data_IF_360734834354
#
_entry.id   IF_360734834354
#
_cell.length_a   1.000
_cell.length_b   1.000
_cell.length_c   1.000
_cell.angle_alpha   90.00
_cell.angle_beta   90.00
_cell.angle_gamma   90.00
#
_symmetry.space_group_name_H-M   'P 1'
#
loop_
_entity.id
_entity.type
_entity.pdbx_description
1 polymer ?
#
# COMPACT_ATOMS: atom_id res chain seq x y z
N UNK A 1 4.77 5.87 -9.59
CA UNK A 1 6.26 6.26 -9.05
C UNK A 1 6.54 5.84 -7.76
N UNK A 2 7.69 5.23 -7.19
CA UNK A 2 8.22 4.80 -5.72
C UNK A 2 9.65 4.69 -5.36
N UNK A 3 10.16 5.19 -4.14
CA UNK A 3 10.94 5.46 -3.68
C UNK A 3 11.57 4.37 -3.24
N UNK A 4 13.00 4.35 -4.41
CA UNK A 4 14.10 3.35 -4.12
C UNK A 4 14.63 2.69 -3.32
N UNK A 5 14.04 2.83 -1.84
CA UNK A 5 14.89 2.46 -0.67
C UNK A 5 13.47 2.09 0.30
N UNK A 6 12.72 1.56 -0.49
CA UNK A 6 11.52 1.06 -0.05
C UNK A 6 11.07 -0.73 0.44
N UNK A 7 10.85 -1.16 1.16
CA UNK A 7 10.61 -2.48 1.25
C UNK A 7 9.46 -3.01 1.54
N UNK A 8 8.27 -3.78 0.91
CA UNK A 8 7.07 -3.79 1.35
C UNK A 8 6.56 -5.38 0.40
N UNK A 9 5.09 -5.38 1.15
CA UNK A 9 4.86 -6.84 1.14
C UNK A 9 3.49 -6.24 -0.08
N UNK A 10 2.75 -4.88 -0.27
CA UNK A 10 2.04 -4.28 -0.55
C UNK A 10 1.96 -4.84 -2.04
N UNK A 11 0.41 -5.13 -2.17
CA UNK A 11 -0.24 -5.77 -3.72
C UNK A 11 -0.66 -4.36 -4.98
N UNK A 12 0.38 -4.28 -5.14
CA UNK A 12 0.42 -2.80 -5.91
C UNK A 12 -0.82 -2.98 -6.79
N UNK A 13 -1.33 -3.80 -7.23
CA UNK A 13 -2.74 -4.05 -7.85
C UNK A 13 -4.08 -3.84 -7.04
N UNK A 14 -4.19 -3.83 -5.93
CA UNK A 14 -5.46 -3.28 -5.41
C UNK A 14 -4.79 -1.64 -4.99
N UNK A 15 -3.73 -0.94 -5.44
CA UNK A 15 -3.50 0.18 -5.41
C UNK A 15 -4.20 1.12 -6.53
N UNK A 16 -3.67 -0.07 -7.67
CA UNK A 16 -4.23 0.61 -9.07
C UNK A 16 -5.73 0.55 -9.11
N UNK A 17 -6.07 -0.62 -8.68
CA UNK A 17 -7.91 -0.42 -8.67
C UNK A 17 -8.85 0.38 -7.97
N UNK A 18 -7.80 0.74 -6.36
CA UNK A 18 -8.70 1.66 -5.79
C UNK A 18 -7.95 3.37 -6.82
N UNK A 19 -6.96 3.51 -6.88
CA UNK A 19 -6.40 4.74 -7.86
C UNK A 19 -7.42 4.91 -9.39
N UNK A 20 -8.38 4.21 -9.74
CA UNK A 20 -9.28 4.16 -11.49
C UNK A 20 -10.55 4.02 -10.45
N UNK A 21 -10.98 3.96 -9.48
CA UNK A 21 -12.40 3.73 -8.98
C UNK A 21 -12.08 5.37 -8.00
N UNK A 22 -11.16 5.80 -7.55
CA UNK A 22 -11.14 7.22 -6.90
C UNK A 22 -11.19 8.27 -8.18
N UNK A 23 -10.59 7.87 -8.88
CA UNK A 23 -10.06 9.08 -10.25
C UNK A 23 -9.53 10.07 -9.80
N UNK A 24 -8.77 9.47 -8.89
CA UNK A 24 -7.78 10.92 -8.20
C UNK A 24 -6.37 10.88 -9.04
N UNK A 25 -5.90 12.32 -9.07
CA UNK A 25 -4.92 12.45 -10.13
C UNK A 25 -3.43 11.88 -9.25
N UNK A 26 -3.65 11.82 -7.94
CA UNK A 26 -2.42 10.84 -7.41
C UNK A 26 -3.21 9.84 -6.17
N UNK A 27 -2.62 8.41 -6.00
CA UNK A 27 -2.57 8.10 -5.08
C UNK A 27 -1.98 7.58 -4.60
N UNK A 28 -1.51 8.36 -3.09
CA UNK A 28 -0.46 8.07 -2.52
C UNK A 28 -0.63 6.90 -1.25
N UNK A 29 0.17 5.57 -1.24
CA UNK A 29 0.07 4.62 -0.40
C UNK A 29 0.46 5.62 1.02
N UNK A 30 -0.43 5.29 2.19
CA UNK A 30 -0.60 5.56 3.75
C UNK A 30 -0.36 4.63 4.05
N UNK A 31 0.91 4.15 5.68
CA UNK A 31 1.32 3.32 6.50
C UNK A 31 0.60 3.78 7.55
N UNK A 32 0.57 3.02 8.53
CA UNK A 32 0.86 3.61 10.33
C UNK A 32 2.15 4.34 10.78
N UNK A 33 2.11 5.44 11.62
CA UNK A 33 3.15 5.85 11.83
C UNK A 33 3.38 5.05 13.35
N UNK A 34 4.77 4.73 12.61
CA UNK A 34 5.69 3.56 14.19
C UNK A 34 6.83 4.93 14.76
N UNK A 35 6.57 5.07 15.73
CA UNK A 35 7.40 6.01 16.22
C UNK A 35 8.66 5.31 16.16
N UNK A 36 9.98 6.25 16.06
CA UNK A 36 11.49 5.53 15.93
C UNK A 36 11.95 6.07 17.34
N UNK A 37 11.30 6.54 18.29
CA UNK A 37 11.69 6.57 19.85
C UNK A 37 10.70 6.11 20.65
N UNK A 38 10.94 6.17 21.83
CA UNK A 38 10.24 5.54 22.98
C UNK A 38 9.11 7.21 23.26
N UNK A 39 7.48 6.34 23.19
CA UNK A 39 6.48 7.74 23.77
C UNK A 39 6.37 7.45 25.40
N UNK A 40 6.42 8.36 26.29
CA UNK A 40 6.26 8.77 27.34
C UNK A 40 5.28 9.50 27.60
N UNK A 41 4.07 9.12 28.77
CA UNK A 41 3.03 9.97 29.40
C UNK A 41 3.62 10.32 30.77
N UNK A 42 3.17 11.50 31.12
CA UNK A 42 3.35 12.24 32.60
C UNK A 42 2.45 12.33 33.14
N UNK A 43 2.26 12.42 34.31
CA UNK A 43 1.07 13.33 35.32
C UNK A 43 1.35 14.87 35.73
N UNK A 44 0.80 15.58 36.17
CA UNK A 44 0.78 16.95 36.74
C UNK A 44 1.95 17.14 37.01
N UNK A 45 2.61 16.18 37.64
CA UNK A 45 3.74 16.33 39.10
C UNK A 45 5.03 16.35 37.83
N UNK A 46 4.98 15.46 36.76
CA UNK A 46 6.44 15.53 35.97
C UNK A 46 6.46 14.05 35.70
N UNK A 47 6.03 12.59 36.30
CA UNK A 47 6.24 11.93 37.17
C UNK A 47 6.05 10.95 35.75
N UNK A 48 7.05 9.91 35.06
CA UNK A 48 6.72 9.34 33.99
C UNK A 48 5.48 8.13 34.32
N UNK A 49 4.52 8.02 33.89
CA UNK A 49 3.49 7.45 34.44
C UNK A 49 3.42 5.57 33.11
N UNK A 50 4.03 6.13 31.79
CA UNK A 50 3.75 5.14 30.90
C UNK A 50 5.68 5.08 29.79
N UNK A 51 5.72 4.12 29.28
CA UNK A 51 6.75 4.21 28.54
C UNK A 51 6.51 3.16 27.24
N UNK A 52 6.54 3.64 26.54
CA UNK A 52 6.39 2.90 25.65
C UNK A 52 7.37 2.76 24.38
N UNK A 53 8.38 1.71 24.08
CA UNK A 53 9.60 1.80 22.89
C UNK A 53 8.72 1.85 21.61
N UNK A 54 8.98 2.61 20.70
CA UNK A 54 8.43 2.45 19.29
C UNK A 54 7.08 1.81 18.82
N UNK A 55 5.94 2.88 19.77
CA UNK A 55 4.98 2.66 19.45
C UNK A 55 4.07 2.76 18.35
N UNK A 56 3.11 2.12 17.47
CA UNK A 56 2.38 2.36 16.37
C UNK A 56 1.91 3.84 17.16
N UNK A 57 1.92 5.42 16.61
CA UNK A 57 0.49 6.16 16.75
C UNK A 57 -0.14 6.56 16.03
N UNK A 58 -1.68 7.16 16.48
CA UNK A 58 -2.22 7.63 15.64
C UNK A 58 -2.46 8.72 14.09
N UNK A 59 -1.44 7.85 13.82
CA UNK A 59 -0.84 8.98 12.20
C UNK A 59 -0.58 7.85 11.23
N UNK A 60 -0.78 8.50 10.31
CA UNK A 60 -0.50 7.86 8.96
C UNK A 60 0.73 8.79 8.40
N UNK A 61 1.31 7.83 7.58
CA UNK A 61 2.64 8.68 7.08
C UNK A 61 2.70 7.93 5.50
N UNK A 62 3.06 9.17 4.52
CA UNK A 62 3.85 9.14 3.17
C UNK A 62 4.82 7.88 3.09
N UNK A 63 4.70 6.52 2.43
CA UNK A 63 4.94 5.11 2.13
C UNK A 63 5.84 5.51 1.09
N UNK A 64 5.96 6.88 0.39
CA UNK A 64 6.94 7.06 -0.87
C UNK A 64 6.27 6.20 -2.24
N UNK A 65 4.93 5.84 -2.07
CA UNK A 65 4.64 5.07 -3.52
C UNK A 65 3.17 5.47 -3.67
N UNK A 66 3.20 6.13 -5.04
CA UNK A 66 2.28 6.39 -5.71
C UNK A 66 1.31 6.04 -7.27
N UNK A 67 0.41 5.92 -7.01
CA UNK A 67 -0.05 5.97 -8.58
C UNK A 67 -0.54 7.61 -8.95
N UNK A 68 -0.19 7.65 -10.44
CA UNK A 68 0.54 9.19 -10.86
C UNK A 68 -0.31 9.10 -11.95
N UNK A 69 -1.58 9.51 -12.20
CA UNK A 69 -2.20 10.29 -13.62
C UNK A 69 -1.15 10.97 -14.27
N UNK A 70 -0.40 10.51 -15.64
CA UNK A 70 0.28 11.85 -16.48
C UNK A 70 -0.12 13.37 -16.53
N UNK A 71 -1.52 13.57 -16.19
CA UNK A 71 -1.93 15.04 -16.53
C UNK A 71 -1.41 16.01 -15.58
N UNK A 72 -0.75 15.33 -13.99
CA UNK A 72 -0.09 16.09 -13.19
C UNK A 72 0.92 16.79 -13.65
N UNK A 73 1.47 16.17 -14.71
CA UNK A 73 3.10 16.67 -14.92
C UNK A 73 3.52 17.96 -14.98
N UNK A 74 2.57 19.02 -15.80
CA UNK A 74 2.43 20.62 -15.23
C UNK A 74 2.39 21.26 -14.61
N UNK A 75 1.51 20.46 -13.26
CA UNK A 75 1.98 20.70 -11.74
C UNK A 75 3.35 20.17 -11.14
N UNK A 76 3.77 19.32 -12.14
CA UNK A 76 5.43 18.95 -11.28
C UNK A 76 6.24 20.01 -10.86
N UNK A 77 7.11 20.25 -9.90
CA UNK A 77 8.31 21.51 -10.22
C UNK A 77 9.45 20.98 -11.16
N UNK A 78 10.20 21.84 -11.95
CA UNK A 78 10.90 21.68 -12.09
C UNK A 78 11.91 21.41 -11.70
N UNK A 79 12.52 21.69 -10.29
CA UNK A 79 13.33 21.72 -9.17
C UNK A 79 12.34 21.70 -7.64
N UNK A 80 12.92 20.58 -7.01
CA UNK A 80 12.38 20.45 -5.80
C UNK A 80 11.85 19.51 -5.32
N UNK A 81 11.24 19.36 -4.53
CA UNK A 81 10.04 18.14 -3.53
C UNK A 81 8.67 17.88 -4.07
N UNK A 82 8.39 17.10 -4.61
CA UNK A 82 6.56 16.93 -4.74
C UNK A 82 5.86 17.13 -3.36
N UNK A 83 6.27 17.01 -2.41
CA UNK A 83 5.66 16.45 -1.23
C UNK A 83 5.62 18.01 -0.58
N UNK A 84 6.72 18.78 -1.37
CA UNK A 84 6.54 20.13 -0.58
C UNK A 84 5.96 21.01 -1.58
N UNK A 85 4.96 20.99 -2.39
CA UNK A 85 4.57 21.86 -3.33
C UNK A 85 3.80 20.82 -4.02
N UNK A 86 3.65 19.81 -4.94
CA UNK A 86 2.41 19.27 -5.90
C UNK A 86 1.68 18.78 -4.88
N UNK A 87 1.73 18.06 -3.87
CA UNK A 87 1.06 17.27 -3.25
C UNK A 87 0.07 18.10 -2.10
N UNK A 88 1.08 18.55 -1.31
CA UNK A 88 -0.44 19.58 -0.75
C UNK A 88 -1.56 20.87 -1.54
N UNK A 89 -0.62 20.89 -2.21
CA UNK A 89 -1.60 21.68 -3.94
C UNK A 89 -2.52 20.58 -4.34
N UNK A 90 -2.72 19.16 -4.94
CA UNK A 90 -3.53 18.15 -5.05
C UNK A 90 -4.11 18.03 -3.85
N UNK A 91 -4.06 18.02 -2.74
CA UNK A 91 -4.84 17.49 -1.36
C UNK A 91 -5.45 18.89 -1.15
N UNK A 92 -5.35 19.93 -1.09
CA UNK A 92 -6.43 20.98 -1.44
C UNK A 92 -7.45 21.24 -2.59
N UNK A 93 -6.74 20.65 -3.24
CA UNK A 93 -7.98 20.50 -4.68
C UNK A 93 -8.76 19.00 -4.45
N UNK A 94 -8.42 18.34 -3.75
CA UNK A 94 -9.22 17.20 -3.07
C UNK A 94 -9.19 16.32 -4.61
N UNK A 95 -7.76 16.18 -5.20
CA UNK A 95 -7.18 15.30 -6.34
C UNK A 95 -6.42 14.27 -6.07
N UNK A 96 -5.70 14.48 -4.61
CA UNK A 96 -5.01 13.76 -4.09
C UNK A 96 -5.79 12.60 -2.85
N UNK A 97 -5.77 11.39 -3.14
CA UNK A 97 -6.09 10.56 -2.38
C UNK A 97 -4.95 9.68 -1.27
N UNK A 98 -5.47 9.40 -0.62
CA UNK A 98 -4.71 8.22 0.11
C UNK A 98 -5.51 6.62 0.08
N UNK A 99 -4.26 5.79 -0.23
CA UNK A 99 -4.86 4.46 -0.18
C UNK A 99 -4.03 3.79 1.77
N UNK A 100 -5.31 3.47 2.56
CA UNK A 100 -4.73 3.30 3.84
C UNK A 100 -3.95 1.82 3.47
N UNK A 101 -2.81 1.49 3.49
CA UNK A 101 -2.40 -0.08 3.94
C UNK A 101 -1.77 -0.78 5.32
N UNK A 102 -2.18 -1.26 5.61
CA UNK A 102 -1.64 -2.58 6.88
C UNK A 102 -0.63 -3.29 6.45
N UNK A 103 -0.10 -3.19 5.38
CA UNK A 103 1.02 -4.09 4.33
C UNK A 103 2.38 -3.86 5.00
N UNK A 104 3.63 -5.07 5.62
CA UNK A 104 4.36 -4.22 5.94
C UNK A 104 5.20 -3.10 5.19
N UNK A 105 6.00 -2.07 5.67
CA UNK A 105 6.96 -1.16 4.97
C UNK A 105 7.78 -0.92 5.76
N UNK A 106 8.87 -0.73 5.11
CA UNK A 106 10.22 -0.06 5.95
C UNK A 106 10.84 0.67 4.75
N UNK A 107 11.21 2.05 4.92
CA UNK A 107 12.64 3.09 4.25
C UNK A 107 14.05 2.85 4.57
N UNK A 108 14.91 2.45 4.20
CA UNK A 108 16.28 2.25 4.20
C UNK A 108 17.24 3.59 3.98
N UNK A 109 16.82 4.24 5.42
CA UNK A 109 17.86 5.95 5.17
C UNK A 109 19.73 5.23 5.75
N UNK A 110 19.81 4.59 6.55
CA UNK A 110 20.96 4.49 7.10
C UNK A 110 21.37 3.14 8.02
N UNK A 111 22.41 2.36 8.22
CA UNK A 111 22.81 1.40 8.15
C UNK A 111 21.83 0.65 9.21
N UNK A 112 21.66 1.55 10.33
CA UNK A 112 20.95 1.40 11.56
C UNK A 112 19.19 0.50 10.95
N UNK A 113 18.84 1.03 10.26
CA UNK A 113 17.76 0.34 9.08
C UNK A 113 18.11 -1.09 8.46
N UNK A 114 18.99 -1.01 8.20
CA UNK A 114 19.51 -2.29 7.36
C UNK A 114 19.20 -3.55 8.56
N UNK A 115 20.11 -3.46 9.91
CA UNK A 115 19.97 -4.28 10.63
C UNK A 115 18.25 -4.65 11.60
N UNK A 116 17.59 -3.40 11.51
CA UNK A 116 16.40 -3.64 11.96
C UNK A 116 15.57 -4.63 10.90
N UNK A 117 15.68 -4.08 9.75
CA UNK A 117 14.75 -4.61 8.72
C UNK A 117 15.30 -6.12 8.54
N UNK A 118 16.70 -6.39 8.98
CA UNK A 118 17.22 -8.12 9.05
C UNK A 118 16.10 -8.56 10.06
N UNK A 119 16.11 -8.50 11.34
CA UNK A 119 14.89 -9.08 11.75
C UNK A 119 14.09 -8.80 11.55
N UNK A 120 13.17 -7.85 11.06
CA UNK A 120 11.84 -7.71 10.29
C UNK A 120 11.92 -9.24 8.94
N UNK A 121 12.95 -8.94 8.28
CA UNK A 121 12.50 -9.78 7.65
C UNK A 121 12.73 -11.43 7.64
N UNK A 122 13.34 -11.76 8.87
CA UNK A 122 13.15 -12.86 9.37
C UNK A 122 11.83 -12.98 10.47
N UNK A 123 10.97 -12.36 10.47
CA UNK A 123 9.87 -12.70 11.14
C UNK A 123 8.89 -12.66 9.89
N UNK A 124 9.35 -11.89 8.71
CA UNK A 124 8.18 -12.08 7.60
C UNK A 124 8.67 -13.42 6.78
N UNK A 125 9.38 -13.66 6.56
CA UNK A 125 9.84 -14.96 5.98
C UNK A 125 8.94 -16.10 6.83
N UNK A 126 9.43 -15.79 8.42
CA UNK A 126 8.83 -16.93 9.30
C UNK A 126 7.20 -17.52 9.40
N UNK A 127 6.87 -15.82 9.21
CA UNK A 127 5.15 -15.92 8.79
C UNK A 127 4.92 -15.91 7.10
N UNK A 128 5.41 -16.41 6.46
CA UNK A 128 5.17 -16.88 4.68
C UNK A 128 5.57 -18.28 4.82
N UNK A 129 6.10 -18.72 5.41
CA UNK A 129 6.63 -20.37 5.46
C UNK A 129 5.23 -21.06 6.78
N UNK A 130 4.91 -20.62 8.00
CA UNK A 130 3.92 -20.92 8.96
C UNK A 130 2.67 -20.18 9.22
N UNK A 131 2.11 -19.55 8.43
CA UNK A 131 0.74 -19.47 8.14
C UNK A 131 0.31 -20.33 7.54
N UNK A 132 -0.95 -20.50 8.46
CA UNK A 132 -1.86 -21.70 8.01
C UNK A 132 -2.41 -20.83 6.54
N UNK A 133 -1.87 -22.18 5.77
CA UNK A 133 -2.72 -22.04 4.04
C UNK A 133 -4.21 -22.02 3.84
N UNK A 134 -4.66 -20.55 4.49
CA UNK A 134 -6.15 -20.17 4.29
C UNK A 134 -6.56 -20.13 2.99
N UNK A 135 -6.17 -20.24 2.05
CA UNK A 135 -6.18 -19.66 0.87
C UNK A 135 -7.12 -20.44 -0.51
N UNK A 136 -7.06 -21.87 -0.17
CA UNK A 136 -7.90 -22.86 -0.65
C UNK A 136 -9.21 -22.48 -1.07
N UNK A 137 -10.10 -23.01 0.39
CA UNK A 137 -10.91 -22.96 1.09
C UNK A 137 -12.09 -21.54 0.88
N UNK A 138 -11.67 -20.52 1.19
CA UNK A 138 -12.07 -19.47 1.20
C UNK A 138 -12.92 -18.94 -0.43
N UNK A 139 -11.28 -19.12 -1.31
CA UNK A 139 -11.82 -18.55 -2.24
C UNK A 139 -12.70 -19.66 -3.13
N UNK A 140 -13.28 -20.31 -2.77
CA UNK A 140 -14.22 -21.96 -3.25
C UNK A 140 -15.67 -21.30 -2.39
N UNK A 141 -15.85 -20.79 -1.50
CA UNK A 141 -17.11 -20.47 -0.21
C UNK A 141 -17.23 -19.06 -0.94
N UNK A 142 -16.50 -17.96 -1.58
CA UNK A 142 -16.96 -16.82 -2.25
C UNK A 142 -17.28 -17.24 -3.62
N UNK A 143 -17.33 -18.16 -4.19
CA UNK A 143 -17.13 -18.67 -5.78
C UNK A 143 -18.96 -18.78 -5.17
N UNK A 144 -19.01 -19.54 -4.37
CA UNK A 144 -20.25 -20.50 -4.45
C UNK A 144 -21.53 -19.69 -4.00
N UNK A 145 -21.01 -18.56 -3.03
CA UNK A 145 -21.67 -17.14 -2.59
C UNK A 145 -22.51 -16.08 -4.06
N UNK A 146 -21.40 -15.96 -4.57
CA UNK A 146 -21.91 -15.25 -5.77
C UNK A 146 -22.71 -15.93 -7.05
N UNK A 147 -22.73 -17.07 -7.22
CA UNK A 147 -23.77 -17.33 -8.34
C UNK A 147 -25.12 -16.94 -8.16
N UNK A 148 -25.26 -15.71 -7.95
CA UNK A 148 -27.00 -15.14 -7.88
C UNK A 148 -26.87 -13.63 -8.27
N UNK A 149 -25.88 -12.84 -8.25
CA UNK A 149 -25.83 -11.34 -9.10
C UNK A 149 -25.70 -11.67 -10.12
N UNK A 150 -26.93 -11.39 -11.24
CA UNK A 150 -27.24 -11.29 -12.37
C UNK A 150 -26.49 -9.52 -12.64
N UNK A 151 -25.63 -9.48 -13.27
CA UNK A 151 -24.90 -8.00 -14.18
C UNK A 151 -25.51 -7.87 -15.22
N UNK A 152 -27.27 -6.96 -15.55
CA UNK A 152 -27.56 -7.16 -17.07
C UNK A 152 -26.20 -6.30 -18.03
N UNK A 153 -25.53 -7.18 -19.08
CA UNK A 153 -24.65 -7.12 -20.12
C UNK A 153 -25.63 -6.29 -20.74
N UNK A 154 -25.14 -4.68 -21.42
CA UNK A 154 -25.35 -4.37 -22.61
C UNK A 154 -25.13 -4.60 -23.63
N UNK A 155 -25.38 -4.71 -24.78
CA UNK A 155 -25.08 -5.99 -26.10
C UNK A 155 -24.26 -5.06 -26.89
N UNK A 156 -22.93 -5.95 -27.79
CA UNK A 156 -22.32 -5.93 -28.88
C UNK A 156 -23.42 -5.78 -29.72
N UNK A 157 -22.68 -5.45 -31.08
CA UNK A 157 -22.14 -6.43 -32.34
C UNK A 157 -20.92 -5.92 -32.86
N UNK A 158 -20.16 -7.42 -33.37
CA UNK A 158 -19.49 -7.95 -34.28
C UNK A 158 -17.91 -6.60 -34.27
N UNK A 159 -16.75 -8.02 -34.37
CA UNK A 159 -16.46 -9.18 -35.02
C UNK A 159 -15.37 -9.65 -34.47
N UNK A 160 -15.91 -11.17 -33.96
CA UNK A 160 -14.94 -12.25 -32.96
C UNK A 160 -13.90 -12.44 -33.95
N UNK A 161 -12.66 -12.22 -33.65
CA UNK A 161 -11.15 -12.75 -33.70
C UNK A 161 -10.88 -13.83 -32.32
N UNK A 162 -10.87 -15.15 -31.95
CA UNK A 162 -10.85 -16.10 -30.99
C UNK A 162 -9.38 -15.86 -31.03
N UNK A 163 -8.86 -15.22 -30.11
CA UNK A 163 -7.59 -15.88 -29.62
C UNK A 163 -7.40 -16.31 -28.35
N UNK A 164 -7.50 -17.64 -27.92
CA UNK A 164 -7.64 -18.52 -27.22
C UNK A 164 -6.24 -17.74 -25.89
N UNK A 165 -6.89 -16.77 -24.93
CA UNK A 165 -5.91 -16.46 -23.83
C UNK A 165 -6.12 -17.66 -22.72
N UNK A 166 -4.61 -18.17 -23.00
CA UNK A 166 -3.80 -19.42 -22.46
C UNK A 166 -4.10 -18.71 -20.68
N UNK A 167 -4.71 -19.69 -20.56
CA UNK A 167 -5.00 -19.24 -18.38
C UNK A 167 -3.59 -19.45 -18.16
N UNK A 168 -2.81 -17.91 -17.69
CA UNK A 168 -1.77 -17.90 -16.88
C UNK A 168 -2.41 -17.66 -15.20
N UNK A 169 -2.60 -19.10 -14.90
CA UNK A 169 -2.76 -19.15 -13.61
C UNK A 169 -2.03 -18.06 -12.76
N UNK A 170 -2.44 -16.93 -12.28
CA UNK A 170 -1.60 -16.28 -11.45
C UNK A 170 -2.01 -16.41 -9.69
N UNK A 171 -1.18 -17.54 -9.28
CA UNK A 171 -1.03 -17.81 -8.07
C UNK A 171 -0.20 -16.12 -7.30
N UNK A 172 -1.05 -15.06 -6.69
CA UNK A 172 -0.10 -14.78 -6.13
C UNK A 172 0.19 -14.99 -5.21
N UNK A 173 1.05 -15.84 -4.83
CA UNK A 173 2.00 -15.51 -3.49
C UNK A 173 2.70 -14.34 -2.81
N UNK A 174 1.80 -14.08 -2.18
CA UNK A 174 2.43 -12.85 -1.50
C UNK A 174 4.17 -12.21 -1.60
N UNK A 175 4.31 -11.58 -2.83
CA UNK A 175 6.21 -11.10 -3.32
C UNK A 175 6.54 -9.53 -2.42
N UNK A 176 7.82 -10.04 -1.84
CA UNK A 176 8.24 -9.09 -0.93
C UNK A 176 8.28 -8.39 -2.22
N UNK A 177 7.80 -6.88 -2.39
CA UNK A 177 8.36 -5.74 -3.17
C UNK A 177 9.57 -5.06 -2.38
N UNK A 178 10.44 -5.35 -3.46
CA UNK A 178 11.79 -4.37 -3.22
C UNK A 178 11.95 -3.80 -4.24
N UNK A 179 11.52 -1.96 -4.34
CA UNK A 179 11.86 -0.98 -5.31
C UNK A 179 13.44 -0.28 -4.91
#
# INVERSE_FOLDING_TARGET
MVNADSITNLNLGDVFAYHDLRKAKVTMVSVPMVSPYGVVDFNEKGQVTAFREKPELPYWVNAGIYVIDPSIYELLPDRGSQEQVTFPLLAEKGQLHAFKSQAFWRSINNVRDISELRADMEKLFLSLFFSPVVSYAANNALRQSNQGLSYVKAAEPSTAEVIEAEEASFVSVNRITIV
#
